data_IF_379950671366
#
_entry.id   IF_379950671366
#
_cell.length_a   1.000
_cell.length_b   1.000
_cell.length_c   1.000
_cell.angle_alpha   90.00
_cell.angle_beta   90.00
_cell.angle_gamma   90.00
#
_symmetry.space_group_name_H-M   'P 1'
#
loop_
_entity.id
_entity.type
_entity.pdbx_description
1 polymer ?
#
# COMPACT_ATOMS: atom_id res chain seq x y z
N UNK A 1 -8.42 17.27 6.42
CA UNK A 1 -8.78 16.85 4.77
C UNK A 1 -8.87 15.26 4.61
N UNK A 2 -10.07 14.82 4.57
CA UNK A 2 -9.51 13.08 4.08
C UNK A 2 -8.87 12.86 3.03
N UNK A 3 -7.45 11.88 3.64
CA UNK A 3 -6.64 11.68 2.20
C UNK A 3 -7.36 10.83 0.44
N UNK A 4 -8.31 10.36 1.29
CA UNK A 4 -9.05 9.55 0.30
C UNK A 4 -10.43 10.06 0.35
N UNK A 5 -11.18 10.43 -0.96
CA UNK A 5 -13.08 11.06 -1.02
C UNK A 5 -13.49 9.29 -0.65
N UNK A 6 -14.88 9.36 -0.10
CA UNK A 6 -15.74 8.78 -0.05
C UNK A 6 -16.64 8.27 -0.58
N UNK A 7 -17.47 9.25 -1.85
CA UNK A 7 -18.29 8.82 -2.86
C UNK A 7 -17.43 8.24 -4.11
N UNK A 8 -17.86 7.34 -4.86
CA UNK A 8 -17.38 6.31 -5.89
C UNK A 8 -17.01 7.39 -7.18
N UNK A 9 -17.67 8.49 -7.13
CA UNK A 9 -17.93 9.67 -8.61
C UNK A 9 -16.60 10.27 -8.20
N UNK A 10 -16.30 11.00 -7.02
CA UNK A 10 -15.26 11.97 -6.56
C UNK A 10 -13.78 10.62 -6.60
N UNK A 11 -14.00 9.43 -6.34
CA UNK A 11 -12.94 8.66 -5.96
C UNK A 11 -12.42 8.54 -7.40
N UNK A 12 -13.34 7.90 -8.34
CA UNK A 12 -12.88 8.20 -9.80
C UNK A 12 -12.70 9.36 -10.57
N UNK A 13 -13.04 10.26 -10.45
CA UNK A 13 -12.52 11.70 -10.32
C UNK A 13 -11.28 12.20 -10.51
N UNK A 14 -10.96 11.64 -9.22
CA UNK A 14 -9.41 11.85 -8.66
C UNK A 14 -8.42 10.70 -9.17
N UNK A 15 -8.85 9.23 -9.21
CA UNK A 15 -8.34 8.46 -10.09
C UNK A 15 -7.58 8.99 -11.66
N UNK A 16 -8.72 9.63 -12.41
CA UNK A 16 -8.48 10.23 -14.01
C UNK A 16 -7.49 11.15 -14.13
N UNK A 17 -7.90 12.18 -12.97
CA UNK A 17 -7.14 13.45 -12.23
C UNK A 17 -5.11 13.01 -12.43
N UNK A 18 -5.42 11.95 -11.38
CA UNK A 18 -3.88 11.13 -11.43
C UNK A 18 -2.89 10.73 -12.16
N UNK A 19 -3.86 10.11 -12.69
CA UNK A 19 -3.52 9.39 -14.08
C UNK A 19 -2.98 10.64 -15.10
N UNK A 20 -3.97 10.90 -15.36
CA UNK A 20 -3.57 12.16 -16.28
C UNK A 20 -2.11 13.19 -15.99
N UNK A 21 -2.36 12.98 -14.68
CA UNK A 21 -0.98 14.02 -14.35
C UNK A 21 0.61 13.31 -14.74
N UNK A 22 0.38 12.19 -14.04
CA UNK A 22 1.46 11.26 -14.15
C UNK A 22 1.72 10.99 -15.98
N UNK A 23 0.81 10.93 -17.10
CA UNK A 23 0.76 10.73 -17.95
C UNK A 23 1.96 12.23 -18.77
N UNK A 24 0.66 13.43 -18.31
CA UNK A 24 1.46 14.74 -18.81
C UNK A 24 2.55 14.92 -18.43
N UNK A 25 3.23 14.27 -17.18
CA UNK A 25 5.12 14.81 -16.57
C UNK A 25 5.97 13.55 -17.79
N UNK A 26 5.49 12.29 -18.30
CA UNK A 26 5.51 11.08 -19.21
C UNK A 26 5.67 12.19 -20.48
N UNK A 27 4.68 12.73 -20.76
CA UNK A 27 4.87 13.50 -22.05
C UNK A 27 5.70 14.58 -22.25
N UNK A 28 5.72 15.61 -21.07
CA UNK A 28 6.47 16.40 -21.49
C UNK A 28 7.94 16.56 -20.33
N UNK A 29 8.15 15.42 -19.73
CA UNK A 29 9.74 15.77 -19.50
C UNK A 29 10.27 14.10 -19.86
N UNK A 30 9.61 12.49 -20.64
CA UNK A 30 9.78 11.85 -20.63
C UNK A 30 10.27 10.78 -19.21
N UNK A 31 10.04 11.51 -18.07
CA UNK A 31 10.14 10.43 -16.93
C UNK A 31 9.19 11.11 -16.15
N UNK A 32 8.98 10.80 -14.85
CA UNK A 32 8.12 11.28 -14.00
C UNK A 32 8.72 10.88 -12.79
N UNK A 33 8.79 12.26 -12.37
CA UNK A 33 9.05 12.73 -10.48
C UNK A 33 8.38 12.30 -9.89
N UNK A 34 6.60 12.86 -10.32
CA UNK A 34 5.64 12.64 -8.91
C UNK A 34 5.95 13.08 -7.62
N UNK A 35 6.06 14.11 -7.72
CA UNK A 35 6.51 14.91 -6.48
C UNK A 35 5.89 14.99 -5.21
N UNK A 36 4.62 14.36 -5.67
CA UNK A 36 3.21 15.01 -4.54
C UNK A 36 3.01 13.15 -4.41
N UNK A 37 3.37 11.99 -4.93
CA UNK A 37 3.72 10.51 -4.84
C UNK A 37 2.02 10.00 -5.17
N UNK A 38 1.95 10.55 -6.06
CA UNK A 38 0.56 10.21 -6.82
C UNK A 38 0.49 8.47 -7.24
N UNK A 39 1.18 8.45 -7.45
CA UNK A 39 1.65 6.66 -8.01
C UNK A 39 1.49 5.67 -6.71
N UNK A 40 1.58 5.99 -5.37
CA UNK A 40 1.45 5.45 -4.09
C UNK A 40 -0.31 5.66 -4.07
N UNK A 41 -1.05 6.47 -4.77
CA UNK A 41 -1.97 6.55 -4.23
C UNK A 41 -3.23 6.37 -4.58
N UNK A 42 -2.30 5.72 -6.26
CA UNK A 42 -3.68 5.09 -7.02
C UNK A 42 -4.12 3.50 -6.80
N UNK A 43 -3.33 2.71 -6.44
CA UNK A 43 -3.74 1.77 -5.88
C UNK A 43 -5.24 1.41 -4.95
N UNK A 44 -4.48 2.00 -4.20
CA UNK A 44 -5.39 2.57 -3.02
C UNK A 44 -7.34 2.75 -3.63
N UNK A 45 -7.17 3.99 -4.20
CA UNK A 45 -7.78 4.64 -4.50
C UNK A 45 -8.69 3.18 -5.69
N UNK A 46 -8.33 2.56 -6.47
CA UNK A 46 -8.99 1.94 -7.06
C UNK A 46 -9.42 0.36 -6.48
N UNK A 47 -9.11 0.29 -5.03
CA UNK A 47 -9.35 -0.91 -3.96
C UNK A 47 -10.69 0.30 -3.04
N UNK A 48 -10.59 1.15 -3.13
CA UNK A 48 -11.75 1.90 -2.23
C UNK A 48 -13.31 1.91 -3.26
N UNK A 49 -12.55 1.82 -4.75
CA UNK A 49 -13.12 1.66 -5.63
C UNK A 49 -14.31 0.63 -6.00
N UNK A 50 -13.59 -0.48 -5.32
CA UNK A 50 -13.65 -2.32 -5.50
C UNK A 50 -13.65 -2.46 -7.05
N UNK A 51 -12.41 -1.60 -7.63
CA UNK A 51 -12.13 -2.04 -8.94
C UNK A 51 -10.29 -2.57 -8.74
N UNK A 52 -10.54 -4.19 -8.33
CA UNK A 52 -9.65 -4.80 -8.00
C UNK A 52 -8.47 -5.22 -9.48
N UNK A 53 -9.35 -5.05 -10.62
CA UNK A 53 -8.67 -5.19 -11.97
C UNK A 53 -8.02 -4.18 -12.10
N UNK A 54 -8.53 -2.93 -12.24
CA UNK A 54 -8.08 -1.21 -12.17
C UNK A 54 -6.91 -1.03 -11.23
N UNK A 55 -6.94 -1.85 -10.32
CA UNK A 55 -5.52 -1.87 -9.11
C UNK A 55 -4.96 -2.59 -9.77
N UNK A 56 -4.68 -3.94 -10.08
CA UNK A 56 -4.09 -4.76 -10.34
C UNK A 56 -2.78 -4.17 -12.03
N UNK A 57 -3.72 -3.27 -12.52
CA UNK A 57 -3.46 -3.16 -13.75
C UNK A 57 -2.16 -1.80 -13.72
N UNK A 58 -2.60 -0.61 -12.46
CA UNK A 58 -1.80 0.19 -11.67
C UNK A 58 -0.69 -0.25 -11.58
N UNK A 59 -0.63 -1.53 -10.62
CA UNK A 59 0.85 -2.23 -10.00
C UNK A 59 1.74 -2.56 -10.84
N UNK A 60 0.76 -3.28 -11.85
CA UNK A 60 1.97 -3.70 -13.10
C UNK A 60 2.64 -2.85 -13.62
N UNK A 61 1.48 -1.57 -14.04
CA UNK A 61 2.35 -0.53 -14.87
C UNK A 61 3.54 0.62 -13.64
N UNK A 62 3.14 0.24 -12.74
CA UNK A 62 4.24 1.13 -11.27
C UNK A 62 5.33 -0.10 -11.03
N UNK A 63 5.07 -1.24 -11.39
CA UNK A 63 6.70 -2.34 -11.66
C UNK A 63 7.24 -1.95 -12.83
N UNK A 64 7.14 -1.87 -13.68
CA UNK A 64 7.40 -1.79 -14.77
C UNK A 64 8.19 0.18 -15.07
N UNK A 65 7.49 0.68 -14.43
CA UNK A 65 8.00 2.18 -14.75
C UNK A 65 8.87 2.57 -13.78
N UNK A 66 8.49 1.90 -12.16
CA UNK A 66 9.86 2.23 -10.92
C UNK A 66 10.42 0.91 -10.63
N UNK A 67 10.65 0.72 -11.26
CA UNK A 67 11.54 -0.77 -10.70
C UNK A 67 12.40 -0.07 -9.62
N UNK A 68 12.78 -0.72 -8.56
CA UNK A 68 13.51 -0.36 -7.63
C UNK A 68 13.27 -0.06 -6.58
N UNK A 69 11.76 1.23 -7.02
CA UNK A 69 10.82 1.76 -5.52
C UNK A 69 10.18 0.72 -4.99
N UNK A 70 10.37 1.27 -3.84
CA UNK A 70 10.51 0.40 -1.99
C UNK A 70 8.87 0.51 -2.00
N UNK A 71 8.47 1.38 -2.97
CA UNK A 71 6.91 2.01 -2.07
C UNK A 71 6.48 2.91 -1.04
N UNK A 72 5.58 2.63 -0.79
CA UNK A 72 4.93 3.65 0.40
C UNK A 72 4.20 2.73 1.45
N UNK A 73 4.30 2.39 2.76
CA UNK A 73 3.08 1.54 3.43
C UNK A 73 1.88 1.05 3.14
N UNK A 74 1.39 1.83 2.59
CA UNK A 74 -0.17 1.97 1.92
C UNK A 74 -0.07 1.19 1.26
N UNK A 75 0.34 1.90 0.32
CA UNK A 75 0.77 1.67 -1.15
C UNK A 75 1.29 -0.20 -1.27
N UNK A 76 2.18 -0.89 -0.52
CA UNK A 76 2.26 -2.22 0.00
C UNK A 76 0.85 -2.66 0.23
N UNK A 77 0.56 -2.39 1.30
CA UNK A 77 -0.78 -2.89 2.04
C UNK A 77 -1.91 -3.15 1.23
N UNK A 78 -1.78 -2.29 0.31
CA UNK A 78 -3.18 -2.76 -1.07
C UNK A 78 -2.78 -3.59 -1.93
N UNK A 79 -1.27 -3.03 -2.47
CA UNK A 79 -0.90 -4.07 -3.42
C UNK A 79 -0.58 -5.87 -3.14
N UNK A 80 -0.29 -5.87 -1.68
CA UNK A 80 -0.61 -7.24 -1.20
C UNK A 80 -1.96 -7.89 -1.19
N UNK A 81 -3.13 -7.13 -0.83
CA UNK A 81 -4.55 -7.56 -0.99
C UNK A 81 -4.76 -7.30 -2.34
N UNK A 82 -4.39 -7.19 -3.14
CA UNK A 82 -5.12 -7.05 -4.99
C UNK A 82 -4.55 -8.62 -4.79
N UNK A 83 -3.03 -8.78 -4.41
CA UNK A 83 -2.61 -9.85 -5.16
C UNK A 83 -3.06 -11.18 -5.01
N UNK A 84 -3.39 -11.07 -3.30
CA UNK A 84 -4.27 -12.02 -2.63
C UNK A 84 -5.81 -12.36 -3.25
N UNK A 85 -6.41 -11.36 -4.22
CA UNK A 85 -7.52 -11.84 -4.29
C UNK A 85 -7.47 -11.86 -5.47
N UNK A 86 -6.66 -11.72 -6.46
CA UNK A 86 -6.42 -12.08 -7.92
C UNK A 86 -5.49 -13.96 -7.96
N UNK A 87 -5.80 -14.30 -6.89
CA UNK A 87 -5.07 -15.64 -6.56
C UNK A 87 -3.36 -15.66 -6.29
N UNK A 88 -2.59 -14.45 -6.43
CA UNK A 88 -1.01 -15.21 -6.89
C UNK A 88 -0.75 -14.35 -5.27
N UNK A 89 -0.92 -15.77 -4.53
CA UNK A 89 -0.49 -15.13 -3.04
C UNK A 89 1.51 -15.44 -2.72
N UNK A 90 2.07 -16.14 -3.67
CA UNK A 90 3.09 -16.19 -3.24
C UNK A 90 3.62 -14.39 -3.91
N UNK A 91 3.86 -14.15 -4.71
CA UNK A 91 3.82 -12.35 -5.25
C UNK A 91 3.34 -11.67 -3.94
N UNK A 92 1.89 -12.12 -3.24
CA UNK A 92 1.14 -11.31 -2.16
C UNK A 92 2.16 -11.14 -1.27
N UNK A 93 3.02 -12.55 -1.03
CA UNK A 93 3.53 -12.14 0.24
C UNK A 93 4.82 -12.06 0.69
N UNK A 94 5.54 -11.96 -0.77
CA UNK A 94 6.31 -11.01 -1.49
C UNK A 94 6.00 -9.48 -0.75
N UNK A 95 5.14 -9.01 -1.18
CA UNK A 95 4.69 -7.24 -0.95
C UNK A 95 4.28 -7.05 0.48
N UNK A 96 3.27 -7.90 1.63
CA UNK A 96 3.61 -8.16 2.59
C UNK A 96 4.98 -7.91 3.54
N UNK A 97 5.77 -9.35 3.46
CA UNK A 97 7.40 -9.14 3.55
C UNK A 97 8.23 -7.61 3.83
N UNK A 98 8.14 -7.02 2.43
CA UNK A 98 8.05 -5.45 1.82
C UNK A 98 7.49 -4.98 2.62
N UNK A 99 6.49 -4.73 3.26
CA UNK A 99 5.89 -3.94 3.83
C UNK A 99 6.14 -3.88 5.60
N UNK A 100 6.22 -5.37 5.99
CA UNK A 100 6.94 -5.51 7.49
C UNK A 100 8.17 -4.88 7.38
N UNK A 101 9.27 -5.22 6.65
CA UNK A 101 10.55 -4.59 6.44
C UNK A 101 10.70 -2.91 6.28
N UNK A 102 9.67 -2.48 5.37
CA UNK A 102 9.64 -0.67 5.25
C UNK A 102 8.31 -0.68 6.57
N UNK A 103 7.61 -0.83 7.22
CA UNK A 103 7.24 -0.58 8.75
C UNK A 103 6.88 -1.32 9.51
N UNK A 104 6.79 -1.32 10.61
CA UNK A 104 6.85 -2.36 11.87
C UNK A 104 5.56 -2.61 12.34
N UNK A 105 4.87 -1.14 11.96
CA UNK A 105 3.18 -0.93 12.90
C UNK A 105 2.50 -1.44 11.77
N UNK A 106 2.19 -1.34 10.51
CA UNK A 106 1.20 -1.60 9.96
C UNK A 106 0.63 -3.12 9.80
N UNK A 107 1.48 -4.32 9.47
CA UNK A 107 0.84 -5.34 10.06
C UNK A 107 -0.03 -5.78 11.28
N UNK A 108 1.18 -5.58 12.37
CA UNK A 108 0.08 -5.64 13.59
C UNK A 108 -0.98 -4.73 13.83
N UNK A 109 -1.17 -3.67 13.36
CA UNK A 109 -2.38 -2.73 13.30
C UNK A 109 -3.32 -3.51 12.48
N UNK A 110 -3.16 -4.10 11.68
CA UNK A 110 -3.84 -4.82 10.52
C UNK A 110 -4.68 -6.13 10.90
N UNK A 111 -3.87 -6.73 11.70
CA UNK A 111 -4.58 -8.54 12.51
C UNK A 111 -4.60 -7.97 14.03
N UNK A 112 -4.55 -6.96 14.33
CA UNK A 112 -4.88 -6.56 15.63
C UNK A 112 -6.77 -5.50 16.23
N UNK A 113 -6.35 -5.02 14.77
CA UNK A 113 -7.37 -4.18 15.17
C UNK A 113 -7.46 -2.89 15.94
N UNK A 114 -5.90 -3.18 16.29
CA UNK A 114 -5.69 -2.10 17.72
C UNK A 114 -4.00 -1.36 17.02
N UNK A 115 -3.88 0.39 17.49
CA UNK A 115 -3.06 0.87 17.57
C UNK A 115 -1.57 -0.09 17.91
N UNK A 116 -0.86 -0.36 17.49
CA UNK A 116 0.14 -0.91 18.44
C UNK A 116 1.09 0.15 19.39
N UNK A 117 1.57 -0.19 20.11
CA UNK A 117 2.89 0.70 21.00
C UNK A 117 4.12 1.01 20.15
N UNK A 118 4.29 2.26 19.85
CA UNK A 118 4.87 2.95 19.59
C UNK A 118 6.25 3.63 19.68
N UNK A 119 7.24 3.24 18.88
CA UNK A 119 8.62 4.17 19.56
C UNK A 119 8.51 5.10 18.82
N UNK A 120 8.53 6.11 19.80
CA UNK A 120 8.73 8.13 19.58
C UNK A 120 10.66 7.86 19.56
N UNK A 121 11.41 7.25 19.39
CA UNK A 121 13.04 7.29 19.12
C UNK A 121 13.14 8.12 17.38
N UNK A 122 12.93 8.92 17.19
CA UNK A 122 12.75 9.23 15.76
C UNK A 122 14.48 9.17 15.30
N UNK A 123 15.30 8.92 15.87
CA UNK A 123 16.84 8.91 15.41
C UNK A 123 17.10 7.57 15.14
N UNK A 124 16.77 6.35 15.51
CA UNK A 124 16.15 4.92 14.89
C UNK A 124 15.73 4.68 13.87
N UNK A 125 14.26 5.44 13.88
CA UNK A 125 13.78 5.29 12.64
C UNK A 125 12.72 6.27 12.36
N UNK A 126 13.62 7.24 11.40
CA UNK A 126 13.10 8.32 10.47
C UNK A 126 11.99 7.69 10.06
N UNK A 127 11.07 8.95 10.25
CA UNK A 127 9.35 8.62 9.00
C UNK A 127 8.58 7.76 9.68
N UNK A 128 8.96 6.34 10.20
CA UNK A 128 7.74 5.45 10.37
C UNK A 128 6.94 5.44 10.71
N UNK A 129 6.82 6.07 12.36
CA UNK A 129 5.49 6.37 12.50
C UNK A 129 4.88 7.03 11.72
N UNK A 130 5.55 8.50 11.10
CA UNK A 130 4.62 8.91 10.26
C UNK A 130 3.93 8.44 9.43
N UNK A 131 4.64 7.36 8.57
CA UNK A 131 4.07 6.49 7.76
C UNK A 131 3.03 5.95 7.92
N UNK A 132 3.25 5.25 9.25
CA UNK A 132 2.29 4.56 10.45
C UNK A 132 0.98 5.23 10.18
N UNK A 133 1.08 6.73 10.80
CA UNK A 133 0.21 6.91 11.01
C UNK A 133 -0.81 7.78 9.83
N UNK A 134 -0.28 7.92 8.52
CA UNK A 134 -0.78 8.19 7.43
C UNK A 134 -1.42 6.65 6.17
N UNK A 135 -1.68 5.90 7.36
CA UNK A 135 -2.46 4.72 6.85
C UNK A 135 -3.68 5.16 7.13
N UNK A 136 -4.79 5.73 6.11
CA UNK A 136 -6.16 5.35 6.50
C UNK A 136 -6.91 4.71 7.18
N UNK A 137 -7.80 4.54 7.93
CA UNK A 137 -8.23 3.29 8.46
C UNK A 137 -9.35 2.94 7.07
N UNK A 138 -10.03 3.49 6.45
CA UNK A 138 -10.44 3.01 5.46
C UNK A 138 -9.80 1.49 4.93
N UNK A 139 -8.47 1.84 4.61
CA UNK A 139 -7.78 0.69 3.91
C UNK A 139 -7.20 -0.64 4.82
N UNK A 140 -7.74 -0.40 6.20
CA UNK A 140 -7.28 -1.56 6.64
C UNK A 140 -9.13 -2.21 7.03
N UNK A 141 -10.15 -1.67 6.55
CA UNK A 141 -11.08 -1.95 6.30
C UNK A 141 -11.87 -3.10 5.11
N UNK A 142 -10.42 -2.81 4.09
CA UNK A 142 -10.70 -3.09 3.06
C UNK A 142 -10.46 -5.08 3.04
N UNK A 143 -9.68 -5.41 4.09
CA UNK A 143 -9.53 -6.91 4.69
C UNK A 143 -10.29 -7.64 4.98
N UNK A 144 -10.91 -7.98 4.24
CA UNK A 144 -11.90 -9.60 5.09
C UNK A 144 -11.36 -10.49 5.83
N UNK A 145 -12.10 -11.28 6.21
CA UNK A 145 -11.71 -12.60 7.47
C UNK A 145 -11.00 -13.72 6.65
N UNK A 146 -10.94 -13.48 5.65
CA UNK A 146 -10.42 -14.52 4.86
C UNK A 146 -8.89 -14.56 4.60
N UNK A 147 -8.72 -12.72 4.05
CA UNK A 147 -7.66 -12.01 3.53
C UNK A 147 -7.09 -11.98 5.27
N UNK A 148 -7.34 -11.62 5.98
CA UNK A 148 -6.46 -11.71 7.35
C UNK A 148 -6.17 -12.77 8.09
N UNK A 149 -7.08 -13.68 8.19
CA UNK A 149 -6.23 -14.79 8.53
C UNK A 149 -4.80 -15.54 7.06
N UNK A 150 -5.16 -15.03 6.13
CA UNK A 150 -3.80 -15.82 4.92
C UNK A 150 -2.86 -14.28 5.88
N UNK A 151 -3.11 -13.26 5.94
CA UNK A 151 -2.17 -12.26 5.89
C UNK A 151 -1.48 -12.83 7.64
N UNK A 152 -2.07 -13.20 8.43
CA UNK A 152 -1.34 -13.74 9.71
C UNK A 152 -0.70 -15.03 9.48
N UNK A 153 -1.12 -15.88 8.66
CA UNK A 153 0.06 -17.16 8.37
C UNK A 153 1.03 -16.42 7.80
N UNK A 154 0.97 -15.62 6.66
CA UNK A 154 2.52 -14.92 6.44
C UNK A 154 3.64 -13.90 7.14
N UNK A 155 2.53 -13.45 8.58
CA UNK A 155 3.12 -12.72 9.82
C UNK A 155 3.97 -13.49 10.57
N UNK A 156 3.52 -14.91 10.23
CA UNK A 156 3.65 -15.77 11.66
C UNK A 156 4.69 -16.95 11.18
N UNK A 157 5.33 -16.68 9.41
CA UNK A 157 5.76 -17.44 8.76
C UNK A 157 7.98 -17.18 9.48
N UNK A 158 8.83 -18.15 9.40
CA UNK A 158 10.03 -17.77 9.76
C UNK A 158 10.43 -16.65 8.82
N UNK A 159 10.34 -16.14 7.44
CA UNK A 159 10.76 -15.48 7.01
C UNK A 159 10.59 -13.91 7.54
N UNK A 160 9.18 -13.76 8.10
CA UNK A 160 8.78 -12.58 8.88
C UNK A 160 9.10 -12.53 10.20
N UNK A 161 9.26 -13.67 10.92
CA UNK A 161 9.76 -13.55 11.81
C UNK A 161 11.05 -13.09 11.97
N UNK A 162 12.03 -13.42 11.23
CA UNK A 162 13.02 -13.13 11.05
C UNK A 162 13.64 -11.79 10.75
N UNK A 163 13.05 -10.59 10.14
CA UNK A 163 12.70 -9.71 9.58
C UNK A 163 12.22 -9.24 10.83
N UNK A 164 11.20 -9.37 11.98
CA UNK A 164 10.69 -8.44 12.95
C UNK A 164 11.76 -8.13 14.41
N UNK A 165 13.21 -9.54 14.19
CA UNK A 165 13.82 -9.57 14.89
C UNK A 165 15.11 -8.88 14.82
N UNK A 166 14.85 -7.65 13.50
CA UNK A 166 15.68 -6.71 13.70
C UNK A 166 15.49 -5.80 13.82
#
# INVERSE_FOLDING_TARGET
MDLFPQEPRQIRERIRRYERLLQKEMDEFGQISDGYGKRYLLGPLYLLLGDTTGALSHYEWFEAMFPGDRGHPMHLLCWSLVLYRVGQQAAAATRLRQLVAANRYVLPRLLSGETPVLDLDVEAHPGEVFDFEDVPIELYALWDEEALAWAQTVYDSPEVRQLRSK
#
